data_IF_987877638193
#
_entry.id   IF_987877638193
#
_cell.length_a   1.000
_cell.length_b   1.000
_cell.length_c   1.000
_cell.angle_alpha   90.00
_cell.angle_beta   90.00
_cell.angle_gamma   90.00
#
_symmetry.space_group_name_H-M   'P 1'
#
loop_
_entity.id
_entity.type
_entity.pdbx_description
1 polymer ?
#
# COMPACT_ATOMS: atom_id res chain seq x y z
N UNK A 1 23.78 -0.06 2.71
CA UNK A 1 22.82 0.47 2.30
C UNK A 1 21.58 -0.34 2.06
N UNK A 2 21.96 -1.14 0.70
CA UNK A 2 21.30 -1.89 0.13
C UNK A 2 20.41 -3.12 1.10
N UNK A 3 21.16 -3.81 1.63
CA UNK A 3 21.37 -5.21 2.09
C UNK A 3 20.17 -4.59 3.60
N UNK A 4 20.78 -3.83 4.42
CA UNK A 4 20.67 -3.00 5.76
C UNK A 4 19.15 -2.47 5.91
N UNK A 5 19.01 -1.54 4.51
CA UNK A 5 17.65 -0.86 5.09
C UNK A 5 16.46 -1.60 4.80
N UNK A 6 16.45 -1.88 3.22
CA UNK A 6 15.63 -3.29 3.43
C UNK A 6 14.97 -4.29 4.49
N UNK A 7 15.93 -4.79 5.54
CA UNK A 7 16.12 -5.45 6.57
C UNK A 7 15.62 -5.30 7.95
N UNK A 8 16.19 -4.01 8.25
CA UNK A 8 15.79 -3.44 9.60
C UNK A 8 15.47 -2.39 9.75
N UNK A 9 15.10 -1.36 8.57
CA UNK A 9 14.49 0.00 8.78
C UNK A 9 13.07 -0.37 8.36
N UNK A 10 12.98 -1.19 6.70
CA UNK A 10 11.80 -0.80 6.41
C UNK A 10 10.97 -1.62 7.03
N UNK A 11 10.79 -3.09 7.41
CA UNK A 11 9.83 -3.64 7.98
C UNK A 11 9.10 -3.33 8.82
N UNK A 12 9.65 -2.24 10.34
CA UNK A 12 9.04 -1.69 11.41
C UNK A 12 7.97 -0.46 10.59
N UNK A 13 8.81 -0.15 9.29
CA UNK A 13 7.55 1.37 8.92
C UNK A 13 6.65 0.21 7.77
N UNK A 14 6.87 -0.91 7.52
CA UNK A 14 5.58 -1.65 6.49
C UNK A 14 4.80 -2.71 7.31
N UNK A 15 5.22 -2.83 8.98
CA UNK A 15 4.49 -3.55 9.75
C UNK A 15 2.90 -3.57 10.23
N UNK A 16 2.47 -4.35 9.29
CA UNK A 16 0.76 -3.51 9.47
C UNK A 16 0.16 -2.66 9.02
N UNK A 17 0.83 -2.58 7.33
CA UNK A 17 0.26 -1.41 7.06
C UNK A 17 -0.90 -1.36 6.81
N UNK A 18 -2.46 -2.28 6.48
CA UNK A 18 -3.75 -2.46 6.32
C UNK A 18 -4.66 -1.92 7.50
N UNK A 19 -3.70 -2.21 8.51
CA UNK A 19 -4.26 -1.17 10.00
C UNK A 19 -4.31 0.09 9.80
N UNK A 20 -3.37 0.87 9.95
CA UNK A 20 -2.57 2.11 10.53
C UNK A 20 -2.46 2.90 9.07
N UNK A 21 -2.42 2.30 7.92
CA UNK A 21 -1.94 3.08 7.02
C UNK A 21 -2.40 4.72 6.59
N UNK A 22 -1.93 6.16 6.85
CA UNK A 22 -2.26 7.52 7.01
C UNK A 22 -2.25 7.74 5.71
N UNK A 23 -4.02 8.78 6.18
CA UNK A 23 -4.37 9.15 4.69
C UNK A 23 -3.97 10.62 4.45
N UNK A 24 -3.92 11.54 5.69
CA UNK A 24 -3.37 12.82 5.44
C UNK A 24 -1.73 13.13 5.11
N UNK A 25 -1.83 13.46 4.06
CA UNK A 25 -0.10 13.98 3.28
C UNK A 25 0.55 14.22 4.30
N UNK A 26 0.65 15.01 5.50
CA UNK A 26 1.55 15.39 6.25
C UNK A 26 1.98 14.06 7.04
N UNK A 27 1.22 13.37 7.49
CA UNK A 27 1.71 12.04 7.73
C UNK A 27 2.41 10.68 6.49
N UNK A 28 2.06 10.93 5.49
CA UNK A 28 2.55 9.91 4.59
C UNK A 28 4.11 10.66 3.94
N UNK A 29 4.24 12.23 4.08
CA UNK A 29 5.77 13.06 4.11
C UNK A 29 6.40 12.43 5.27
N UNK A 30 5.79 12.79 5.95
CA UNK A 30 6.57 11.89 7.26
C UNK A 30 7.16 10.83 7.43
N UNK A 31 6.73 9.84 6.81
CA UNK A 31 7.09 8.10 6.83
C UNK A 31 7.69 8.19 5.85
N UNK A 32 7.71 9.15 4.36
CA UNK A 32 8.44 9.06 3.09
C UNK A 32 9.52 9.73 3.42
N UNK A 33 10.06 10.70 4.47
CA UNK A 33 11.14 11.11 5.06
C UNK A 33 12.31 10.29 5.63
N UNK A 34 11.32 9.00 6.14
CA UNK A 34 12.40 8.00 6.20
C UNK A 34 13.00 7.42 5.65
N UNK A 35 12.78 7.26 4.52
CA UNK A 35 13.61 6.75 3.41
C UNK A 35 13.90 7.55 2.23
N UNK A 36 13.20 8.75 2.11
CA UNK A 36 14.41 9.79 1.82
C UNK A 36 15.54 10.27 2.44
N UNK A 37 15.65 10.06 3.86
CA UNK A 37 16.75 10.69 4.62
C UNK A 37 17.72 8.86 4.55
N UNK A 38 17.43 7.83 4.64
CA UNK A 38 18.01 7.13 4.23
C UNK A 38 19.22 7.05 2.84
N UNK A 39 18.38 7.07 1.99
CA UNK A 39 18.58 7.41 0.75
C UNK A 39 19.64 8.23 0.40
N UNK A 40 19.64 9.89 1.31
CA UNK A 40 20.97 10.34 1.26
C UNK A 40 22.18 9.87 2.26
N UNK A 41 22.51 9.02 2.56
CA UNK A 41 22.99 8.61 3.53
C UNK A 41 24.35 7.49 2.55
N UNK A 42 23.81 7.39 1.47
CA UNK A 42 23.93 6.55 0.71
C UNK A 42 25.68 7.60 -0.21
N UNK A 43 26.90 7.08 0.21
CA UNK A 43 27.63 7.42 -0.46
C UNK A 43 27.66 8.04 -2.72
N UNK A 44 28.05 8.86 -2.60
CA UNK A 44 27.56 9.31 -4.35
C UNK A 44 26.11 9.76 -4.64
N UNK A 45 25.25 9.35 -3.83
CA UNK A 45 23.99 9.31 -4.16
C UNK A 45 23.03 10.70 -3.43
N UNK A 46 23.94 11.59 -2.44
CA UNK A 46 23.69 13.13 -1.94
C UNK A 46 23.04 13.99 -2.46
N UNK A 47 23.78 13.93 -3.47
CA UNK A 47 23.25 15.60 -4.17
C UNK A 47 21.84 15.14 -5.56
N UNK A 48 21.81 13.65 -5.77
CA UNK A 48 20.73 13.29 -6.68
C UNK A 48 19.40 13.77 -5.66
N UNK A 49 18.24 13.62 -7.14
CA UNK A 49 17.06 13.94 -6.61
C UNK A 49 16.30 12.45 -6.05
N UNK A 50 15.49 12.97 -5.53
CA UNK A 50 15.00 11.30 -4.60
C UNK A 50 14.18 10.42 -5.70
N UNK A 51 13.94 10.92 -6.50
CA UNK A 51 13.35 9.74 -7.34
C UNK A 51 14.57 9.02 -8.10
N UNK A 52 15.76 9.96 -8.65
CA UNK A 52 16.85 9.27 -9.13
C UNK A 52 17.47 8.29 -8.23
N UNK A 53 17.66 9.04 -6.97
CA UNK A 53 18.07 7.97 -5.48
C UNK A 53 17.39 6.41 -5.49
N UNK A 54 16.02 6.68 -5.73
CA UNK A 54 15.55 5.50 -5.81
C UNK A 54 15.46 4.85 -7.03
N UNK A 55 15.36 4.89 -8.88
CA UNK A 55 15.97 4.08 -9.27
C UNK A 55 17.44 3.67 -9.04
N UNK A 56 18.37 4.24 -8.53
CA UNK A 56 19.69 3.88 -8.41
C UNK A 56 19.53 2.85 -7.20
N UNK A 57 19.08 2.84 -6.73
CA UNK A 57 19.00 1.92 -5.15
C UNK A 57 18.08 0.92 -5.64
N UNK A 58 17.17 0.51 -6.66
CA UNK A 58 15.91 -0.34 -7.19
C UNK A 58 15.08 -0.29 -5.90
N UNK A 59 14.70 0.62 -5.44
CA UNK A 59 13.57 0.68 -4.81
C UNK A 59 12.21 1.19 -4.98
N UNK A 60 11.17 1.40 -4.52
CA UNK A 60 9.84 1.86 -5.02
C UNK A 60 9.88 2.96 -3.33
N UNK A 61 9.04 3.86 -3.41
CA UNK A 61 8.10 5.01 -2.84
C UNK A 61 7.67 3.95 -1.48
N UNK A 62 7.63 4.57 -0.29
CA UNK A 62 6.86 4.05 0.59
C UNK A 62 5.45 3.96 0.47
N UNK A 63 4.79 4.97 -0.02
CA UNK A 63 3.29 5.51 -0.62
C UNK A 63 3.10 3.82 -1.27
N UNK A 64 3.51 4.04 -2.81
CA UNK A 64 3.50 2.48 -3.40
C UNK A 64 3.61 1.26 -3.00
N UNK A 65 4.62 1.15 -1.93
CA UNK A 65 4.16 -0.21 -1.03
C UNK A 65 3.20 -0.62 -0.02
N UNK A 66 2.67 0.42 0.49
CA UNK A 66 1.28 0.53 1.27
C UNK A 66 0.43 0.14 0.45
N UNK A 67 -0.07 0.73 -0.64
CA UNK A 67 -1.23 0.49 -2.20
C UNK A 67 -0.86 -1.08 -2.43
N UNK A 68 0.68 -1.56 -2.64
CA UNK A 68 1.12 -3.00 -2.81
C UNK A 68 0.35 -3.91 -1.48
N UNK A 69 0.33 -3.07 0.04
CA UNK A 69 -0.17 -4.08 0.85
C UNK A 69 -1.19 -4.26 0.92
N UNK A 70 -1.96 -3.35 0.86
CA UNK A 70 -3.48 -3.37 0.59
C UNK A 70 -4.07 -3.95 -0.49
N UNK A 71 -3.63 -3.96 -1.80
CA UNK A 71 -3.80 -4.92 -3.02
C UNK A 71 -3.78 -6.27 -2.48
N UNK A 72 -2.64 -6.52 -1.95
CA UNK A 72 -2.32 -7.96 -1.23
C UNK A 72 -3.16 -8.42 -0.33
N UNK A 73 -3.62 -7.93 0.45
CA UNK A 73 -4.54 -8.07 1.74
C UNK A 73 -5.98 -8.34 1.09
N UNK A 74 -6.68 -7.29 0.51
CA UNK A 74 -7.82 -7.64 -0.58
C UNK A 74 -8.34 -8.46 -1.37
N UNK A 75 -6.42 -9.25 -2.11
CA UNK A 75 -6.75 -10.80 -2.54
C UNK A 75 -6.64 -11.95 -1.42
N UNK A 76 -6.55 -11.48 -0.50
CA UNK A 76 -6.04 -13.01 0.23
C UNK A 76 -7.46 -13.11 1.03
N UNK A 77 -7.87 -11.63 1.23
CA UNK A 77 -9.74 -12.01 1.91
C UNK A 77 -10.46 -12.66 1.10
N UNK A 78 -10.43 -11.86 -0.49
CA UNK A 78 -10.71 -12.00 -1.46
C UNK A 78 -11.27 -14.16 -2.11
N UNK A 79 -10.03 -14.35 -1.77
CA UNK A 79 -9.57 -15.57 -2.62
C UNK A 79 -9.45 -16.80 -0.76
N UNK A 80 -10.07 -16.18 0.24
CA UNK A 80 -10.18 -17.32 1.18
C UNK A 80 -9.14 -17.16 2.23
N UNK A 81 -8.07 -16.74 1.77
CA UNK A 81 -6.61 -17.17 2.50
C UNK A 81 -6.54 -16.89 3.97
N UNK A 82 -7.51 -15.79 4.27
CA UNK A 82 -7.52 -15.10 5.90
C UNK A 82 -9.40 -15.24 5.96
N UNK A 83 -9.53 -16.17 7.03
CA UNK A 83 -10.85 -16.39 8.19
C UNK A 83 -11.35 -15.20 8.47
N UNK A 84 -12.04 -14.49 7.11
CA UNK A 84 -12.51 -12.95 7.15
C UNK A 84 -14.09 -13.46 6.14
N UNK A 85 -14.74 -13.31 6.29
CA UNK A 85 -16.19 -12.78 5.68
C UNK A 85 -16.02 -11.93 5.25
N UNK A 86 -15.61 -12.11 3.65
CA UNK A 86 -15.36 -10.92 2.52
C UNK A 86 -16.45 -9.52 2.77
N UNK A 87 -17.27 -10.12 2.69
CA UNK A 87 -18.70 -9.12 2.44
C UNK A 87 -18.82 -8.45 3.57
N UNK A 88 -18.38 -8.24 4.90
CA UNK A 88 -17.98 -7.23 5.87
C UNK A 88 -17.35 -6.10 5.44
N UNK A 89 -16.27 -6.49 4.74
CA UNK A 89 -15.21 -5.64 3.43
C UNK A 89 -15.92 -4.92 2.63
N UNK A 90 -16.00 -5.80 1.45
CA UNK A 90 -16.19 -5.57 -0.08
C UNK A 90 -17.51 -6.10 -0.32
N UNK A 91 -17.74 -4.74 -1.31
CA UNK A 91 -18.88 -5.27 -2.38
C UNK A 91 -18.37 -6.04 -3.65
N UNK A 92 -18.88 -6.98 -4.48
CA UNK A 92 -18.22 -7.50 -5.79
C UNK A 92 -18.96 -6.72 -6.81
N UNK A 93 -18.81 -6.06 -7.69
CA UNK A 93 -19.57 -5.80 -8.81
C UNK A 93 -20.22 -7.26 -9.54
N UNK A 94 -21.92 -6.51 -9.98
CA UNK A 94 -22.38 -7.41 -10.80
C UNK A 94 -22.25 -8.09 -11.91
N UNK A 95 -21.55 -8.93 -11.85
CA UNK A 95 -21.14 -9.31 -13.90
C UNK A 95 -21.79 -9.95 -14.15
N UNK A 96 -22.20 -9.64 -15.31
CA UNK A 96 -23.15 -10.85 -16.11
C UNK A 96 -22.00 -11.87 -17.01
N UNK A 97 -21.55 -13.36 -16.09
CA UNK A 97 -21.19 -13.80 -16.87
C UNK A 97 -20.56 -15.09 -16.01
N UNK A 98 -19.90 -16.13 -16.18
CA UNK A 98 -19.47 -17.12 -15.46
C UNK A 98 -18.48 -17.02 -14.32
N UNK A 99 -19.12 -17.38 -13.40
CA UNK A 99 -18.37 -17.12 -12.14
C UNK A 99 -17.08 -17.29 -11.69
N UNK A 100 -16.78 -18.04 -12.82
CA UNK A 100 -14.67 -18.63 -13.06
C UNK A 100 -13.98 -17.54 -13.47
N UNK A 101 -14.36 -16.29 -14.01
CA UNK A 101 -13.34 -15.43 -14.91
C UNK A 101 -13.09 -14.39 -14.21
N UNK A 102 -11.57 -13.71 -13.95
CA UNK A 102 -11.24 -12.87 -12.70
C UNK A 102 -12.08 -11.61 -13.21
N UNK A 103 -13.05 -11.31 -13.86
CA UNK A 103 -13.72 -10.34 -13.87
C UNK A 103 -14.89 -10.55 -12.75
N UNK A 104 -15.20 -11.93 -12.46
CA UNK A 104 -15.82 -12.13 -10.57
C UNK A 104 -15.18 -11.69 -9.83
N UNK A 105 -14.03 -11.44 -9.64
CA UNK A 105 -13.40 -10.58 -8.55
C UNK A 105 -13.50 -9.17 -8.30
N UNK A 106 -13.43 -8.21 -9.40
CA UNK A 106 -14.22 -6.78 -9.65
C UNK A 106 -15.06 -6.24 -8.31
N UNK A 107 -14.64 -4.70 -7.78
CA UNK A 107 -15.06 -4.44 -6.64
C UNK A 107 -15.74 -3.43 -6.83
N UNK A 108 -16.62 -3.12 -5.98
CA UNK A 108 -17.93 -2.24 -6.52
C UNK A 108 -17.56 -1.12 -5.01
N UNK A 109 -17.50 0.03 -6.01
CA UNK A 109 -16.45 1.39 -4.74
C UNK A 109 -17.84 1.89 -4.52
N UNK A 110 -18.66 1.83 -3.06
CA UNK A 110 -19.54 2.46 -3.00
C UNK A 110 -19.25 3.87 -2.75
N UNK A 111 -20.02 5.22 -3.37
CA UNK A 111 -19.50 6.41 -2.89
C UNK A 111 -20.65 6.60 -1.23
N UNK A 112 -19.30 7.51 -1.15
CA UNK A 112 -19.87 8.31 0.50
C UNK A 112 -19.95 9.39 0.88
N UNK A 113 -20.56 10.00 1.15
CA UNK A 113 -21.00 11.90 1.39
C UNK A 113 -20.32 12.10 2.44
N UNK A 114 -19.41 11.63 3.16
CA UNK A 114 -18.53 11.94 4.66
C UNK A 114 -16.94 11.26 4.47
N UNK A 115 -16.14 12.22 4.27
CA UNK A 115 -15.11 12.20 4.47
C UNK A 115 -14.05 10.99 5.72
N UNK A 116 -15.15 10.60 6.93
CA UNK A 116 -14.57 9.22 7.38
C UNK A 116 -14.42 8.16 7.39
N UNK A 117 -15.05 8.12 5.93
CA UNK A 117 -15.28 5.91 5.69
C UNK A 117 -14.48 6.15 3.97
N UNK A 118 -13.81 7.44 3.43
CA UNK A 118 -12.84 7.38 2.69
C UNK A 118 -11.64 6.54 2.49
N UNK A 119 -11.19 6.54 3.85
CA UNK A 119 -9.84 6.37 4.21
C UNK A 119 -9.27 5.00 4.62
N UNK A 120 -10.42 4.82 5.08
CA UNK A 120 -10.77 3.03 5.72
C UNK A 120 -10.02 1.79 4.62
N UNK A 121 -9.25 0.85 5.25
CA UNK A 121 -8.95 -0.14 4.35
C UNK A 121 -9.42 -0.29 3.23
N UNK A 122 -10.97 -0.49 3.16
CA UNK A 122 -12.09 -1.30 2.23
C UNK A 122 -12.56 -0.09 0.92
N UNK A 123 -12.34 1.30 1.32
CA UNK A 123 -12.65 2.20 0.72
C UNK A 123 -11.42 3.30 -0.18
N UNK A 124 -10.35 2.82 0.89
CA UNK A 124 -9.40 3.29 -0.12
C UNK A 124 -8.99 3.27 -1.61
#
# INVERSE_FOLDING_TARGET
FLNLYPVLVRPPLEYCIQVWSPHMKKHIDLLERVQIRATKLVPGLRNKSYEERLIFLGLTTLEERRERGDMIETYKILTGKEDVNPSIFFQLAQVRGDSDSVDSLKLFKKRYNLDKRGYVFSHR
#
